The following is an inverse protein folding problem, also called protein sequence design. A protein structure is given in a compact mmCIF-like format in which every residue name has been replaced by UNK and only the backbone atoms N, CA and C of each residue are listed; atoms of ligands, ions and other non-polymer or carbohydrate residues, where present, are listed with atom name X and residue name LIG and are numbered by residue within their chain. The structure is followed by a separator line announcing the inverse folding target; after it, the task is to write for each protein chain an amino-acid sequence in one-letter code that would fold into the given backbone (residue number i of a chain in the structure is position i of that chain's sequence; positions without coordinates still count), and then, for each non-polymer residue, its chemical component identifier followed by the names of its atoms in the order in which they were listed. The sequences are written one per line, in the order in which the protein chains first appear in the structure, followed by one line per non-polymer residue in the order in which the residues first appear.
data_IF_134812902455
#
_entry.id   IF_134812902455
#
_cell.length_a   1.000
_cell.length_b   1.000
_cell.length_c   1.000
_cell.angle_alpha   90.00
_cell.angle_beta   90.00
_cell.angle_gamma   90.00
#
_symmetry.space_group_name_H-M   'P 1'
#
loop_
_entity.id
_entity.type
_entity.pdbx_description
1 polymer ?
#
# COMPACT_ATOMS: atom_id res chain seq x y z
N UNK A 1 -69.67 37.06 54.82
CA UNK A 1 -71.90 36.58 54.49
C UNK A 1 -72.02 37.31 53.57
N UNK A 2 -72.68 35.95 52.84
CA UNK A 2 -72.90 35.46 52.04
C UNK A 2 -73.94 36.92 50.71
N UNK A 3 -73.70 36.59 49.54
CA UNK A 3 -74.52 37.08 48.41
C UNK A 3 -74.60 38.07 47.38
N UNK A 4 -74.42 37.68 46.42
CA UNK A 4 -75.39 38.42 45.11
C UNK A 4 -74.79 39.55 44.50
N UNK A 5 -74.95 39.66 42.75
CA UNK A 5 -74.66 40.34 41.92
C UNK A 5 -75.17 41.74 41.63
N UNK A 6 -74.50 41.96 40.00
CA UNK A 6 -75.00 43.52 39.27
C UNK A 6 -73.68 43.13 38.50
N UNK A 7 -73.89 42.40 37.17
CA UNK A 7 -74.90 43.44 36.11
C UNK A 7 -73.56 44.30 35.25
N UNK A 8 -72.70 44.41 33.94
CA UNK A 8 -74.06 44.14 32.47
C UNK A 8 -72.48 43.97 31.82
N UNK A 9 -72.91 43.51 30.78
CA UNK A 9 -73.00 43.23 28.97
C UNK A 9 -71.86 44.67 28.39
N UNK A 10 -70.97 43.87 27.41
CA UNK A 10 -71.43 44.53 25.84
C UNK A 10 -69.30 44.07 25.45
N UNK A 11 -69.60 43.18 24.50
CA UNK A 11 -69.25 43.24 23.12
C UNK A 11 -67.76 44.09 22.81
N UNK A 12 -66.81 43.11 21.28
CA UNK A 12 -66.93 42.30 21.09
C UNK A 12 -65.67 41.69 20.35
N UNK A 13 -65.32 40.39 20.14
CA UNK A 13 -64.05 40.72 18.99
C UNK A 13 -63.67 38.82 19.32
N UNK A 14 -64.11 37.25 18.36
CA UNK A 14 -63.95 36.49 18.29
C UNK A 14 -62.58 36.47 16.61
N UNK A 15 -61.63 35.62 17.30
CA UNK A 15 -60.57 35.23 16.73
C UNK A 15 -60.28 33.78 17.24
N UNK A 16 -60.07 32.90 16.34
CA UNK A 16 -60.28 31.55 16.76
C UNK A 16 -58.49 31.39 17.07
N UNK A 17 -58.13 30.60 18.14
CA UNK A 17 -56.95 30.01 17.94
C UNK A 17 -57.24 27.86 18.50
N UNK A 18 -57.75 27.86 17.20
CA UNK A 18 -57.91 26.26 16.69
C UNK A 18 -56.78 25.91 15.97
N UNK A 19 -55.60 25.16 16.38
CA UNK A 19 -55.10 23.89 16.22
C UNK A 19 -54.53 23.78 14.69
N UNK A 20 -53.14 24.73 14.74
CA UNK A 20 -51.95 24.02 13.94
C UNK A 20 -51.20 23.22 14.37
N UNK A 21 -51.64 22.07 14.56
CA UNK A 21 -50.09 20.95 14.65
C UNK A 21 -49.61 21.06 13.27
N UNK A 22 -48.67 21.55 13.22
CA UNK A 22 -47.90 21.16 11.92
C UNK A 22 -47.66 20.69 11.77
N UNK A 23 -47.47 19.69 10.68
CA UNK A 23 -47.18 18.36 10.16
C UNK A 23 -45.52 18.60 9.82
N UNK A 24 -44.79 18.58 10.74
CA UNK A 24 -43.59 17.98 10.63
C UNK A 24 -43.25 16.91 9.62
N UNK A 25 -42.93 17.62 8.18
CA UNK A 25 -42.96 16.90 7.36
C UNK A 25 -41.81 16.08 7.36
N UNK A 26 -41.49 15.13 7.83
CA UNK A 26 -40.52 13.90 7.76
C UNK A 26 -39.30 14.12 6.87
N UNK A 27 -38.34 14.58 7.18
CA UNK A 27 -36.94 15.22 6.17
C UNK A 27 -36.87 14.00 5.78
N UNK A 28 -37.45 13.25 4.64
CA UNK A 28 -36.61 12.16 3.92
C UNK A 28 -35.34 11.95 3.78
N UNK A 29 -34.42 12.07 4.35
CA UNK A 29 -33.10 12.30 4.44
C UNK A 29 -32.69 10.90 3.77
N UNK A 30 -32.62 11.37 2.48
CA UNK A 30 -32.08 10.07 1.43
C UNK A 30 -30.85 8.94 2.30
N UNK A 31 -31.21 8.05 1.95
CA UNK A 31 -30.36 6.91 2.10
C UNK A 31 -29.04 7.00 1.81
N UNK A 32 -27.92 6.96 2.92
CA UNK A 32 -26.53 6.97 2.68
C UNK A 32 -26.28 6.24 1.52
N UNK A 33 -25.68 6.89 0.25
CA UNK A 33 -24.63 6.26 -0.86
C UNK A 33 -24.10 4.74 -0.22
N UNK A 34 -24.28 4.19 -0.89
CA UNK A 34 -23.47 2.38 -0.91
C UNK A 34 -21.99 2.82 -1.14
N UNK A 35 -21.47 2.24 -0.26
CA UNK A 35 -19.63 2.23 -0.28
C UNK A 35 -18.97 1.05 -0.62
N UNK A 36 -18.50 1.10 -1.46
CA UNK A 36 -17.50 0.09 -1.97
C UNK A 36 -16.10 -0.09 -1.10
N UNK A 37 -15.73 -0.62 -0.15
CA UNK A 37 -14.45 -1.12 -0.14
C UNK A 37 -13.44 -2.25 -0.19
N UNK A 38 -12.34 -2.25 -1.10
CA UNK A 38 -11.64 -3.14 -1.47
C UNK A 38 -10.40 -2.97 -0.33
N UNK A 39 -10.43 -4.23 0.45
CA UNK A 39 -8.94 -4.41 1.55
C UNK A 39 -9.17 -3.17 2.05
N UNK A 40 -10.77 -2.68 2.86
CA UNK A 40 -10.79 -1.63 3.53
C UNK A 40 -10.36 -0.11 3.09
N UNK A 41 -9.59 0.01 1.91
CA UNK A 41 -9.86 1.09 1.24
C UNK A 41 -10.94 1.39 0.35
N UNK A 42 -11.47 2.75 0.19
CA UNK A 42 -12.54 3.17 -0.94
C UNK A 42 -12.34 2.54 -2.22
N UNK A 43 -12.86 1.89 -2.91
CA UNK A 43 -13.19 1.52 -4.59
C UNK A 43 -13.84 3.36 -5.30
N UNK A 44 -13.10 4.10 -5.75
CA UNK A 44 -14.43 4.39 -7.17
C UNK A 44 -15.06 3.78 -7.99
N UNK A 45 -15.98 3.54 -7.60
CA UNK A 45 -16.36 2.75 -8.22
C UNK A 45 -17.41 3.71 -9.38
N UNK A 46 -17.58 2.80 -10.39
CA UNK A 46 -18.45 4.00 -12.16
C UNK A 46 -20.02 3.51 -11.80
N UNK A 47 -20.02 3.47 -10.96
CA UNK A 47 -22.04 3.04 -10.30
C UNK A 47 -22.28 2.82 -9.07
N UNK A 48 -23.28 3.09 -8.66
CA UNK A 48 -23.42 2.82 -7.33
C UNK A 48 -24.13 1.23 -7.23
N UNK A 49 -23.83 0.36 -6.12
CA UNK A 49 -24.43 -0.84 -6.08
C UNK A 49 -26.18 -0.40 -5.93
N UNK A 50 -26.57 -1.16 -6.42
CA UNK A 50 -28.19 -1.51 -6.27
C UNK A 50 -28.77 -3.09 -5.53
N UNK A 51 -29.59 -2.60 -4.55
CA UNK A 51 -29.77 -3.99 -4.29
C UNK A 51 -31.58 -4.32 -5.10
N UNK A 52 -32.02 -5.81 -5.51
CA UNK A 52 -33.22 -5.73 -6.08
C UNK A 52 -33.53 -7.44 -6.03
N UNK A 53 -34.68 -6.84 -5.25
CA UNK A 53 -35.38 -8.42 -4.26
C UNK A 53 -34.19 -9.10 -3.34
N UNK A 54 -33.69 -8.45 -2.90
CA UNK A 54 -32.66 -8.85 -1.62
C UNK A 54 -31.00 -9.74 -2.21
N UNK A 55 -31.31 -9.15 -3.41
CA UNK A 55 -29.73 -9.19 -4.28
C UNK A 55 -28.72 -7.97 -4.25
N UNK A 56 -27.96 -7.91 -3.72
CA UNK A 56 -26.95 -6.89 -4.37
C UNK A 56 -26.35 -7.29 -5.16
N UNK A 57 -26.42 -6.17 -6.33
CA UNK A 57 -25.56 -5.85 -7.45
C UNK A 57 -24.46 -4.81 -7.23
N UNK A 58 -23.66 -5.18 -7.83
CA UNK A 58 -22.19 -4.36 -7.96
C UNK A 58 -21.35 -4.35 -9.14
N UNK A 59 -20.87 -2.75 -9.34
CA UNK A 59 -20.24 -2.38 -10.58
C UNK A 59 -19.23 -3.52 -10.90
N UNK A 60 -19.31 -4.74 -11.83
CA UNK A 60 -18.39 -5.70 -12.41
C UNK A 60 -17.01 -5.15 -12.45
N UNK A 61 -17.21 -4.22 -13.52
CA UNK A 61 -16.14 -3.61 -14.18
C UNK A 61 -14.47 -2.95 -13.13
N UNK A 62 -15.46 -2.07 -12.46
CA UNK A 62 -14.41 -1.21 -11.29
C UNK A 62 -14.10 -2.51 -10.21
N UNK A 63 -14.54 -3.12 -10.01
CA UNK A 63 -14.31 -4.39 -8.55
C UNK A 63 -13.08 -5.22 -9.32
N UNK A 64 -13.47 -5.54 -10.52
CA UNK A 64 -12.62 -6.78 -11.68
C UNK A 64 -11.65 -5.86 -12.03
N UNK A 65 -11.34 -4.63 -12.07
CA UNK A 65 -9.77 -3.97 -12.35
C UNK A 65 -9.27 -3.54 -11.63
N UNK A 66 -9.83 -3.38 -10.41
CA UNK A 66 -9.87 -3.33 -9.17
C UNK A 66 -8.55 -4.47 -8.61
N UNK A 67 -9.14 -5.43 -9.12
CA UNK A 67 -8.24 -6.60 -8.53
C UNK A 67 -7.45 -7.59 -10.19
N UNK A 68 -7.03 -6.34 -10.81
CA UNK A 68 -6.08 -6.97 -11.91
C UNK A 68 -6.83 -7.66 -13.26
N UNK A 69 -8.12 -7.32 -12.93
CA UNK A 69 -8.70 -8.76 -14.22
C UNK A 69 -9.45 -7.70 -15.19
N UNK A 70 -8.94 -8.01 -16.29
CA UNK A 70 -9.52 -7.28 -17.35
C UNK A 70 -10.65 -7.31 -17.94
N UNK A 71 -11.36 -6.11 -18.29
CA UNK A 71 -13.00 -6.95 -18.43
C UNK A 71 -13.40 -6.07 -20.07
N UNK A 72 -14.18 -6.77 -20.96
CA UNK A 72 -13.84 -6.69 -22.08
C UNK A 72 -15.56 -6.80 -22.45
N UNK A 73 -16.20 -5.54 -23.30
CA UNK A 73 -17.80 -5.38 -23.63
C UNK A 73 -17.81 -5.57 -24.79
N UNK A 74 -18.56 -6.79 -25.20
CA UNK A 74 -19.13 -6.97 -26.97
C UNK A 74 -20.77 -6.57 -26.98
N UNK A 75 -20.69 -5.35 -27.85
CA UNK A 75 -22.20 -4.86 -27.79
C UNK A 75 -22.86 -5.49 -28.52
N UNK A 76 -22.70 -5.77 -29.24
CA UNK A 76 -23.86 -7.07 -30.30
C UNK A 76 -24.37 -7.71 -29.42
N UNK A 77 -23.53 -9.00 -29.17
CA UNK A 77 -23.45 -9.71 -28.15
C UNK A 77 -24.46 -9.64 -26.47
N UNK A 78 -24.06 -8.31 -26.08
CA UNK A 78 -24.66 -7.73 -25.01
C UNK A 78 -23.48 -8.36 -23.74
N UNK A 79 -22.50 -8.86 -23.92
CA UNK A 79 -22.00 -9.81 -23.23
C UNK A 79 -20.81 -9.04 -22.77
N UNK A 80 -20.40 -8.70 -21.24
CA UNK A 80 -19.69 -8.55 -20.25
C UNK A 80 -18.55 -9.72 -20.06
N UNK A 81 -16.72 -9.92 -20.41
CA UNK A 81 -16.28 -11.17 -20.23
C UNK A 81 -14.91 -10.57 -19.31
N UNK A 82 -14.80 -10.93 -18.46
CA UNK A 82 -13.74 -10.71 -17.52
C UNK A 82 -12.85 -12.37 -17.68
N UNK A 83 -11.20 -11.99 -17.67
CA UNK A 83 -10.30 -13.02 -17.90
C UNK A 83 -9.30 -13.04 -16.94
N UNK A 84 -8.99 -13.45 -15.60
CA UNK A 84 -7.87 -13.91 -14.88
C UNK A 84 -7.12 -14.80 -15.32
N UNK A 85 -5.85 -14.61 -15.30
CA UNK A 85 -4.87 -15.39 -15.57
C UNK A 85 -3.77 -15.52 -14.31
N UNK A 86 -3.65 -16.42 -13.97
CA UNK A 86 -3.02 -16.60 -12.49
C UNK A 86 -1.88 -17.90 -12.57
N UNK A 87 -1.21 -18.50 -11.32
CA UNK A 87 -0.88 -19.89 -11.58
C UNK A 87 -1.31 -21.06 -11.60
N UNK A 88 -2.74 -21.03 -11.55
CA UNK A 88 -3.92 -22.03 -11.32
C UNK A 88 -4.43 -22.11 -12.82
N UNK A 89 -3.83 -21.23 -13.48
CA UNK A 89 -4.66 -20.94 -14.80
C UNK A 89 -5.91 -20.08 -15.34
N UNK A 90 -6.42 -20.33 -16.61
CA UNK A 90 -7.49 -19.08 -17.02
C UNK A 90 -9.03 -19.57 -16.12
N UNK A 91 -9.25 -18.40 -15.35
CA UNK A 91 -10.83 -17.99 -15.24
C UNK A 91 -11.43 -17.06 -16.34
N UNK A 92 -11.99 -17.75 -17.14
CA UNK A 92 -12.99 -17.20 -18.14
C UNK A 92 -14.43 -16.84 -17.94
N UNK A 93 -14.70 -15.54 -17.17
CA UNK A 93 -16.33 -15.29 -17.07
C UNK A 93 -16.84 -14.25 -18.10
N UNK A 94 -17.93 -14.68 -18.44
CA UNK A 94 -18.96 -14.60 -19.67
C UNK A 94 -20.40 -14.41 -19.32
N UNK A 95 -20.88 -12.99 -19.26
CA UNK A 95 -22.21 -12.55 -18.85
C UNK A 95 -22.77 -11.68 -19.79
N UNK A 96 -24.25 -12.52 -19.81
CA UNK A 96 -25.02 -11.97 -20.74
C UNK A 96 -26.24 -10.91 -20.25
N UNK A 97 -25.79 -9.74 -21.05
CA UNK A 97 -27.22 -8.66 -19.83
C UNK A 97 -28.52 -9.56 -20.03
N UNK A 98 -29.50 -9.07 -18.79
CA UNK A 98 -30.74 -9.82 -18.64
C UNK A 98 -30.67 -11.18 -18.70
N UNK A 99 -29.97 -12.13 -18.77
CA UNK A 99 -29.86 -13.29 -18.67
C UNK A 99 -29.61 -13.94 -17.03
N UNK A 100 -29.91 -14.94 -16.38
CA UNK A 100 -29.39 -15.27 -15.09
C UNK A 100 -28.56 -16.74 -15.50
N UNK A 101 -27.90 -16.57 -17.03
CA UNK A 101 -27.06 -17.97 -16.54
C UNK A 101 -25.66 -17.13 -17.74
N UNK A 102 -24.33 -17.57 -16.56
CA UNK A 102 -23.34 -16.69 -16.60
C UNK A 102 -22.50 -18.08 -17.66
N UNK A 103 -21.61 -18.00 -18.11
CA UNK A 103 -20.41 -19.26 -17.96
C UNK A 103 -19.20 -18.94 -17.33
N UNK A 104 -18.78 -19.86 -17.36
CA UNK A 104 -17.62 -19.77 -16.51
C UNK A 104 -16.74 -21.14 -16.62
N UNK A 105 -15.43 -21.03 -17.65
CA UNK A 105 -14.42 -21.78 -18.18
C UNK A 105 -15.72 -22.59 -19.23
N UNK A 106 -16.36 -22.33 -20.02
CA UNK A 106 -17.28 -22.74 -20.89
C UNK A 106 -18.46 -23.21 -20.24
N UNK A 107 -18.38 -23.49 -19.11
CA UNK A 107 -19.64 -24.02 -18.08
C UNK A 107 -20.81 -23.56 -17.66
N UNK A 108 -22.18 -23.65 -17.41
CA UNK A 108 -23.19 -23.06 -17.28
C UNK A 108 -23.07 -22.46 -15.75
N UNK A 109 -23.89 -20.98 -15.50
CA UNK A 109 -23.66 -21.23 -13.69
C UNK A 109 -24.93 -20.48 -13.88
N UNK A 110 -25.89 -20.45 -12.71
CA UNK A 110 -27.13 -19.96 -12.66
C UNK A 110 -26.76 -18.97 -11.95
N UNK A 111 -27.01 -17.33 -11.93
CA UNK A 111 -27.03 -16.24 -11.24
C UNK A 111 -28.44 -15.63 -10.23
N UNK A 112 -28.04 -15.45 -9.19
CA UNK A 112 -29.15 -15.12 -8.30
C UNK A 112 -30.01 -13.92 -9.15
N UNK A 113 -29.35 -12.91 -9.55
CA UNK A 113 -30.01 -12.28 -10.23
C UNK A 113 -29.47 -11.94 -11.87
N UNK A 114 -30.10 -11.73 -12.59
CA UNK A 114 -29.67 -11.10 -14.13
C UNK A 114 -28.86 -9.52 -14.54
N UNK A 115 -27.40 -10.14 -14.91
CA UNK A 115 -27.08 -8.83 -15.01
C UNK A 115 -27.18 -7.74 -15.90
N UNK A 116 -27.29 -6.10 -14.92
CA UNK A 116 -28.19 -5.61 -16.19
C UNK A 116 -27.02 -4.04 -16.13
N UNK A 117 -27.96 -3.03 -16.65
CA UNK A 117 -26.92 -2.09 -17.25
C UNK A 117 -27.52 -1.09 -16.40
N UNK A 118 -26.57 -0.20 -15.73
CA UNK A 118 -27.18 1.12 -14.80
C UNK A 118 -26.15 2.07 -15.26
N UNK A 119 -26.35 3.47 -15.28
CA UNK A 119 -25.69 3.96 -16.35
C UNK A 119 -24.60 4.12 -17.01
N UNK A 120 -24.61 3.18 -17.97
CA UNK A 120 -23.84 2.55 -18.72
C UNK A 120 -22.74 1.56 -18.05
N UNK A 121 -22.94 0.97 -17.11
CA UNK A 121 -21.97 0.19 -16.30
C UNK A 121 -23.01 -0.95 -16.09
N UNK A 122 -22.28 -2.53 -15.81
CA UNK A 122 -22.61 -3.42 -16.00
C UNK A 122 -22.33 -3.89 -14.26
N UNK A 123 -23.99 -3.99 -13.77
CA UNK A 123 -24.03 -4.78 -12.65
C UNK A 123 -24.30 -6.00 -12.29
N UNK A 124 -23.65 -6.84 -11.60
CA UNK A 124 -23.83 -7.97 -11.42
C UNK A 124 -23.92 -8.65 -10.07
N UNK A 125 -24.68 -10.06 -9.75
CA UNK A 125 -24.75 -10.13 -8.24
C UNK A 125 -23.15 -10.61 -7.18
N UNK A 126 -23.53 -9.90 -6.38
CA UNK A 126 -22.13 -9.48 -5.60
C UNK A 126 -21.52 -11.11 -5.02
N UNK A 127 -22.78 -11.95 -4.76
CA UNK A 127 -22.11 -13.63 -4.59
C UNK A 127 -21.63 -14.43 -5.76
N UNK A 128 -22.03 -13.89 -6.81
CA UNK A 128 -21.36 -14.43 -8.11
C UNK A 128 -20.23 -13.66 -8.07
N UNK A 129 -19.87 -12.87 -7.74
CA UNK A 129 -18.32 -12.16 -8.00
C UNK A 129 -17.46 -12.99 -7.19
N UNK A 130 -17.73 -12.92 -5.87
CA UNK A 130 -16.94 -13.68 -5.03
C UNK A 130 -16.63 -14.99 -5.51
N UNK A 131 -17.39 -16.19 -5.63
CA UNK A 131 -17.52 -17.30 -6.17
C UNK A 131 -16.28 -17.55 -7.09
N UNK A 132 -15.97 -16.64 -7.64
CA UNK A 132 -15.43 -16.74 -9.31
C UNK A 132 -13.70 -16.49 -8.59
N UNK A 133 -13.46 -15.25 -8.39
CA UNK A 133 -12.27 -14.33 -8.36
C UNK A 133 -11.90 -14.83 -7.24
N UNK A 134 -12.27 -15.89 -6.16
CA UNK A 134 -11.56 -15.65 -4.95
C UNK A 134 -11.77 -14.93 -3.71
N UNK A 135 -12.22 -13.61 -3.81
CA UNK A 135 -12.54 -12.36 -3.04
C UNK A 135 -13.26 -12.63 -1.74
N UNK A 136 -13.22 -12.56 -1.29
CA UNK A 136 -14.08 -12.75 0.43
C UNK A 136 -15.28 -11.15 0.39
N UNK A 137 -16.47 -11.91 0.29
CA UNK A 137 -17.28 -10.36 0.09
C UNK A 137 -18.36 -9.98 1.26
N UNK A 138 -18.28 -9.16 2.22
CA UNK A 138 -19.17 -8.90 3.13
C UNK A 138 -20.18 -7.43 3.10
N UNK A 139 -21.87 -7.58 2.95
CA UNK A 139 -22.78 -6.95 3.17
C UNK A 139 -22.87 -6.63 4.43
N UNK A 140 -22.75 -4.77 4.75
CA UNK A 140 -23.09 -4.50 6.07
C UNK A 140 -24.16 -3.29 5.70
N UNK A 141 -25.35 -3.96 6.34
CA UNK A 141 -26.90 -3.26 6.13
C UNK A 141 -26.64 -1.58 6.68
N UNK A 142 -26.02 -2.07 7.83
CA UNK A 142 -26.29 -0.36 8.83
C UNK A 142 -25.22 0.38 8.01
N UNK A 143 -23.92 0.36 7.66
CA UNK A 143 -23.11 1.20 6.61
C UNK A 143 -23.26 1.38 5.59
N UNK A 144 -24.01 0.42 4.75
CA UNK A 144 -24.45 0.21 3.16
C UNK A 144 -23.57 0.07 2.63
N UNK A 145 -22.38 -0.89 2.96
CA UNK A 145 -21.14 -1.20 2.76
C UNK A 145 -20.39 -2.31 2.49
N UNK A 146 -20.78 -2.41 1.01
CA UNK A 146 -19.73 -3.49 0.15
C UNK A 146 -18.40 -3.85 0.74
N UNK A 147 -17.92 -5.12 1.64
CA UNK A 147 -16.53 -5.17 1.67
C UNK A 147 -15.94 -6.54 1.12
N UNK A 148 -14.99 -5.96 0.30
CA UNK A 148 -13.86 -6.78 -0.64
C UNK A 148 -12.76 -7.03 -0.12
N UNK A 149 -12.43 -8.58 0.38
CA UNK A 149 -10.95 -8.82 0.44
C UNK A 149 -10.39 -9.29 -0.81
N UNK A 150 -9.45 -9.30 -1.26
CA UNK A 150 -8.88 -9.48 -2.19
C UNK A 150 -8.46 -11.13 -1.87
N UNK A 151 -8.09 -11.78 -2.65
CA UNK A 151 -7.12 -12.94 -2.27
C UNK A 151 -6.00 -13.38 -2.19
N UNK A 152 -4.97 -13.85 -1.55
CA UNK A 152 -3.67 -14.14 -1.02
C UNK A 152 -3.15 -14.12 -2.66
N UNK A 153 -2.09 -13.80 -2.68
CA UNK A 153 -1.11 -13.78 -3.91
C UNK A 153 0.28 -13.55 -3.37
N UNK A 154 0.97 -13.78 -4.55
CA UNK A 154 2.36 -14.08 -4.64
C UNK A 154 2.74 -12.74 -4.50
N UNK A 155 4.09 -12.12 -3.63
CA UNK A 155 4.30 -10.72 -3.39
C UNK A 155 5.53 -10.61 -3.12
N UNK A 156 6.62 -10.04 -3.53
CA UNK A 156 7.37 -10.09 -3.17
C UNK A 156 8.03 -8.95 -1.51
N UNK A 157 8.62 -9.34 -0.95
CA UNK A 157 9.02 -9.06 0.41
C UNK A 157 10.19 -8.89 1.22
N UNK A 158 10.46 -7.56 1.29
CA UNK A 158 11.86 -7.09 1.53
C UNK A 158 11.48 -6.97 3.42
N UNK A 159 12.47 -7.36 4.33
CA UNK A 159 12.37 -6.94 5.39
C UNK A 159 13.97 -5.96 5.97
N UNK A 160 13.76 -4.95 6.45
CA UNK A 160 14.59 -3.71 7.18
C UNK A 160 14.82 -4.73 8.76
N UNK A 161 16.32 -5.40 8.53
CA UNK A 161 16.52 -5.98 9.91
C UNK A 161 18.04 -5.10 10.29
N UNK A 162 17.44 -4.33 10.97
CA UNK A 162 18.40 -3.06 11.75
C UNK A 162 17.68 -2.94 13.43
N UNK A 163 18.56 -2.59 14.13
CA UNK A 163 18.40 -2.08 15.58
C UNK A 163 17.47 -3.07 16.54
N UNK A 164 18.20 -3.85 16.94
CA UNK A 164 17.81 -4.95 17.64
C UNK A 164 16.82 -6.05 17.40
N UNK A 165 17.02 -6.02 16.01
CA UNK A 165 16.46 -7.06 15.20
C UNK A 165 16.03 -8.72 15.39
N UNK A 166 16.95 -9.26 16.47
CA UNK A 166 17.02 -10.52 16.92
C UNK A 166 16.71 -11.52 16.88
N UNK A 167 15.51 -10.97 17.69
CA UNK A 167 13.80 -11.81 17.81
C UNK A 167 13.27 -12.39 16.44
N UNK A 168 13.48 -12.04 15.52
CA UNK A 168 12.99 -11.93 14.01
C UNK A 168 13.65 -12.44 12.57
N UNK A 169 14.98 -12.95 13.29
CA UNK A 169 16.12 -13.83 12.89
C UNK A 169 15.26 -14.83 11.84
N UNK A 170 14.42 -15.62 12.62
CA UNK A 170 13.81 -16.92 12.19
C UNK A 170 13.11 -16.25 10.61
N UNK A 171 12.68 -15.28 10.74
CA UNK A 171 11.76 -14.59 9.91
C UNK A 171 12.15 -14.44 8.34
N UNK A 172 13.56 -14.33 8.50
CA UNK A 172 14.41 -14.16 7.27
C UNK A 172 14.20 -14.59 5.92
N UNK A 173 14.21 -16.10 6.35
CA UNK A 173 13.95 -17.40 5.00
C UNK A 173 12.70 -17.32 4.09
N UNK A 174 11.87 -16.54 5.14
CA UNK A 174 10.10 -16.65 4.22
C UNK A 174 10.11 -15.22 3.73
N UNK A 175 11.34 -14.45 3.80
CA UNK A 175 11.49 -13.04 2.87
C UNK A 175 11.75 -12.93 1.32
N UNK A 176 12.00 -12.78 0.57
CA UNK A 176 12.53 -12.38 -1.09
C UNK A 176 13.55 -11.73 -0.80
N UNK A 177 13.82 -10.43 0.11
CA UNK A 177 14.97 -9.89 0.42
C UNK A 177 15.21 -9.52 1.95
N UNK A 178 15.92 -9.23 2.70
CA UNK A 178 16.68 -8.69 3.84
C UNK A 178 17.60 -7.46 3.44
N UNK A 179 17.24 -6.20 4.20
CA UNK A 179 17.93 -5.42 4.68
C UNK A 179 18.58 -4.64 5.47
N UNK A 180 19.95 -5.42 5.84
CA UNK A 180 20.70 -5.71 7.19
C UNK A 180 21.20 -3.99 7.58
N UNK A 181 20.84 -3.13 8.46
CA UNK A 181 20.71 -1.90 8.65
C UNK A 181 21.86 -1.64 9.08
N UNK A 182 23.42 -2.33 9.24
CA UNK A 182 24.37 -2.17 9.79
C UNK A 182 25.43 -1.28 9.59
N UNK A 183 25.52 -0.21 8.77
CA UNK A 183 26.19 0.67 7.98
C UNK A 183 25.39 1.96 7.66
N UNK A 184 26.62 3.09 8.06
CA UNK A 184 25.93 4.28 7.46
C UNK A 184 27.05 5.32 6.80
N UNK A 185 26.87 6.09 6.35
CA UNK A 185 28.27 7.36 6.08
C UNK A 185 27.60 8.34 7.57
N UNK A 186 28.87 8.80 7.88
CA UNK A 186 28.64 9.63 9.50
C UNK A 186 28.44 10.90 9.18
N UNK A 187 28.47 12.11 9.87
CA UNK A 187 28.32 13.39 9.27
C UNK A 187 29.58 14.21 8.82
N UNK A 188 30.50 13.56 9.06
CA UNK A 188 32.17 13.54 8.40
C UNK A 188 32.07 13.45 7.07
N UNK A 189 31.64 12.44 6.32
CA UNK A 189 31.19 12.23 4.94
C UNK A 189 31.88 10.07 5.11
N UNK A 190 32.18 9.85 6.15
CA UNK A 190 32.59 8.68 6.32
C UNK A 190 31.73 7.79 6.64
N UNK A 191 32.39 6.03 5.30
CA UNK A 191 31.54 5.02 6.25
C UNK A 191 32.11 4.43 7.12
N UNK A 192 31.24 3.70 8.37
CA UNK A 192 31.56 2.90 9.28
C UNK A 192 30.40 2.71 9.88
N UNK A 193 30.49 1.35 10.51
CA UNK A 193 29.92 0.50 11.05
C UNK A 193 29.46 0.45 12.30
N UNK A 194 30.03 1.76 13.09
CA UNK A 194 29.73 2.16 14.34
C UNK A 194 28.91 3.07 14.42
N UNK A 195 27.56 2.78 15.58
CA UNK A 195 26.79 4.30 15.98
C UNK A 195 25.87 3.89 16.69
N UNK A 196 24.84 5.03 17.02
CA UNK A 196 23.61 4.02 18.05
C UNK A 196 22.46 3.15 16.72
N UNK A 197 22.30 3.58 16.20
CA UNK A 197 20.95 2.90 15.26
C UNK A 197 21.47 2.01 14.57
N UNK A 198 22.61 2.42 13.50
CA UNK A 198 23.31 1.65 12.48
C UNK A 198 24.41 1.26 12.82
N UNK A 199 24.56 -0.27 13.10
CA UNK A 199 26.24 -0.29 13.33
C UNK A 199 25.58 -2.16 13.27
N UNK A 200 27.49 -2.64 12.99
CA UNK A 200 27.48 -3.85 12.98
C UNK A 200 27.26 -4.30 14.56
N UNK A 201 25.93 -5.60 14.49
CA UNK A 201 25.92 -6.21 15.81
C UNK A 201 26.45 -6.74 16.14
N UNK A 202 26.50 -6.91 18.10
CA UNK A 202 27.03 -8.30 18.52
C UNK A 202 26.49 -9.18 18.23
N UNK A 203 27.27 -10.68 18.19
CA UNK A 203 27.07 -11.50 18.29
C UNK A 203 25.71 -11.77 19.12
N UNK A 204 24.54 -12.76 19.39
CA UNK A 204 23.72 -13.19 20.01
C UNK A 204 23.72 -14.58 20.57
N UNK A 205 24.82 -15.44 21.41
CA UNK A 205 24.69 -16.62 21.51
C UNK A 205 25.48 -17.25 20.15
N UNK A 206 24.65 -18.12 19.65
CA UNK A 206 25.29 -18.63 18.02
C UNK A 206 24.37 -18.36 16.54
N UNK A 207 23.98 -16.60 17.16
CA UNK A 207 23.30 -16.18 15.92
C UNK A 207 24.54 -14.72 15.84
N UNK A 208 25.16 -14.88 14.77
CA UNK A 208 26.27 -13.68 14.50
C UNK A 208 25.66 -13.11 13.58
N UNK A 209 25.99 -11.85 12.96
CA UNK A 209 26.01 -10.87 12.33
C UNK A 209 26.06 -11.61 10.38
N UNK A 210 27.44 -12.30 10.63
CA UNK A 210 28.10 -12.95 9.46
C UNK A 210 27.18 -14.13 9.01
N UNK A 211 26.53 -14.61 10.35
CA UNK A 211 25.90 -15.84 9.95
C UNK A 211 24.27 -15.46 9.31
N UNK A 212 24.22 -14.87 10.02
CA UNK A 212 22.63 -14.01 9.38
C UNK A 212 22.45 -13.70 7.61
N UNK A 213 24.03 -13.12 7.46
CA UNK A 213 23.92 -12.65 5.88
C UNK A 213 23.90 -13.88 5.11
N UNK A 214 24.92 -14.97 5.57
CA UNK A 214 25.61 -16.14 5.12
C UNK A 214 23.83 -17.32 4.70
N UNK A 215 23.68 -17.46 5.88
CA UNK A 215 21.96 -18.36 6.37
C UNK A 215 21.13 -17.69 5.10
N UNK A 216 20.74 -16.05 4.99
CA UNK A 216 19.83 -15.54 4.20
C UNK A 216 20.00 -15.82 2.53
N UNK A 217 21.45 -15.36 2.24
CA UNK A 217 22.12 -16.01 0.98
C UNK A 217 21.74 -17.75 0.73
N UNK A 218 21.95 -18.47 1.64
CA UNK A 218 22.00 -19.66 1.47
C UNK A 218 20.70 -20.31 1.57
N UNK A 219 19.55 -19.82 1.66
CA UNK A 219 18.01 -19.47 1.89
C UNK A 219 17.58 -19.16 0.68
N UNK A 220 18.56 -18.57 -0.40
CA UNK A 220 18.09 -17.61 -1.68
C UNK A 220 16.98 -16.27 -1.22
N UNK A 221 17.15 -16.03 0.18
CA UNK A 221 16.59 -15.10 0.23
C UNK A 221 18.33 -13.73 0.49
N UNK A 222 17.74 -12.73 -0.24
CA UNK A 222 18.39 -11.58 -1.22
C UNK A 222 19.47 -10.71 -0.18
N UNK A 223 20.33 -11.03 0.58
CA UNK A 223 21.02 -9.93 1.55
C UNK A 223 21.32 -9.01 0.88
N UNK A 224 20.59 -7.70 1.13
CA UNK A 224 21.53 -6.30 0.82
C UNK A 224 22.54 -5.43 2.03
N UNK A 225 23.59 -5.49 1.85
CA UNK A 225 24.10 -4.03 3.05
C UNK A 225 23.16 -2.77 2.97
N UNK A 226 22.57 -2.60 3.89
CA UNK A 226 22.20 -1.21 3.60
C UNK A 226 23.21 -0.14 4.57
N UNK A 227 23.00 1.02 3.49
CA UNK A 227 23.81 1.90 4.06
C UNK A 227 22.57 3.30 4.48
N UNK A 228 23.03 3.64 5.23
CA UNK A 228 22.26 4.98 6.01
C UNK A 228 23.32 6.18 6.24
N UNK A 229 21.85 7.04 5.68
CA UNK A 229 22.69 8.24 5.91
C UNK A 229 21.89 9.44 5.98
N UNK A 230 21.82 10.46 6.68
CA UNK A 230 20.89 11.93 7.12
C UNK A 230 21.47 12.83 6.42
N UNK A 231 20.47 13.65 5.81
CA UNK A 231 20.82 15.58 5.66
C UNK A 231 20.10 16.45 6.00
N UNK A 232 19.96 16.47 7.49
CA UNK A 232 19.15 17.20 8.20
C UNK A 232 20.11 18.34 8.32
N UNK A 233 21.45 18.52 8.36
CA UNK A 233 22.14 19.69 7.93
C UNK A 233 23.41 19.83 7.02
N UNK A 234 22.95 18.96 5.87
CA UNK A 234 24.19 19.14 4.72
C UNK A 234 24.78 17.95 4.77
N UNK A 235 24.78 17.33 5.80
CA UNK A 235 26.15 16.62 5.77
C UNK A 235 26.31 15.38 4.75
N UNK A 236 25.06 14.90 4.01
CA UNK A 236 24.90 13.72 3.00
C UNK A 236 25.00 15.16 1.76
N UNK A 237 24.72 15.55 1.78
CA UNK A 237 24.90 17.26 0.65
C UNK A 237 26.09 16.83 0.39
N UNK A 238 27.03 17.53 1.26
CA UNK A 238 28.87 17.42 1.20
C UNK A 238 29.57 16.52 0.48
N UNK A 239 28.84 14.95 0.93
CA UNK A 239 29.48 13.65 -0.20
C UNK A 239 28.91 13.87 -1.21
N UNK A 240 28.25 13.66 -1.33
CA UNK A 240 27.50 13.90 -2.85
C UNK A 240 27.89 14.83 -3.67
N UNK A 241 28.07 15.97 -3.28
CA UNK A 241 28.70 16.84 -4.29
C UNK A 241 30.11 17.38 -4.41
N UNK A 242 30.69 16.20 -3.43
CA UNK A 242 32.02 16.32 -3.58
C UNK A 242 32.99 14.60 -3.97
N UNK A 243 33.63 14.79 -5.30
CA UNK A 243 33.87 13.67 -5.89
C UNK A 243 34.78 12.98 -5.51
N UNK A 244 36.25 13.36 -4.45
CA UNK A 244 36.32 12.56 -3.47
C UNK A 244 35.96 11.80 -2.81
N UNK A 245 34.73 12.41 -2.28
CA UNK A 245 33.84 12.23 -0.88
C UNK A 245 33.52 10.79 -1.46
N UNK A 246 32.45 11.12 -2.48
CA UNK A 246 32.15 10.59 -3.44
C UNK A 246 32.71 8.55 -3.66
N UNK A 247 33.38 9.03 -4.35
CA UNK A 247 34.69 7.91 -4.83
C UNK A 247 35.15 6.77 -3.76
N UNK A 248 35.43 7.51 -2.51
CA UNK A 248 35.94 7.21 -1.03
C UNK A 248 34.71 6.07 -0.37
N UNK A 249 33.51 6.44 -0.40
CA UNK A 249 31.84 6.25 -0.23
C UNK A 249 31.99 5.00 -0.86
N UNK A 250 31.83 5.08 -2.05
CA UNK A 250 31.84 4.36 -3.13
C UNK A 250 32.95 2.82 -2.99
N UNK A 251 33.86 3.40 -2.62
CA UNK A 251 34.84 2.28 -2.38
C UNK A 251 34.64 1.58 -1.48
N UNK A 252 34.25 2.10 0.01
CA UNK A 252 34.31 1.62 1.48
C UNK A 252 33.23 0.40 1.00
N UNK A 253 32.11 0.73 0.88
CA UNK A 253 30.20 0.36 0.50
C UNK A 253 30.71 -1.10 -0.24
N UNK A 254 31.82 -0.68 -1.16
CA UNK A 254 32.03 -2.45 -1.95
C UNK A 254 32.75 -3.10 -1.28
N UNK A 255 33.56 -2.65 -0.70
CA UNK A 255 34.47 -3.34 0.24
C UNK A 255 33.60 -3.83 1.16
N UNK A 256 32.96 -3.43 1.88
CA UNK A 256 31.91 -3.78 2.76
C UNK A 256 31.17 -4.88 2.63
N UNK A 257 30.54 -4.52 1.37
CA UNK A 257 29.59 -5.68 1.01
C UNK A 257 30.44 -6.95 0.10
N UNK A 258 31.89 -7.10 -0.01
CA UNK A 258 32.90 -8.14 -0.34
C UNK A 258 33.07 -8.86 0.57
N UNK A 259 32.75 -8.46 2.04
CA UNK A 259 33.46 -9.60 3.14
C UNK A 259 32.45 -10.14 3.25
N UNK A 260 30.45 -10.50 2.89
CA UNK A 260 30.34 -11.19 3.19
C UNK A 260 29.28 -11.80 1.96
N UNK A 261 28.63 -12.50 1.72
CA UNK A 261 27.64 -12.71 0.98
C UNK A 261 26.62 -11.77 0.37
N UNK A 262 26.48 -10.94 0.79
CA UNK A 262 25.80 -9.34 0.50
C UNK A 262 25.74 -9.80 -1.12
N UNK A 263 24.38 -9.53 -1.56
CA UNK A 263 23.99 -9.85 -3.10
C UNK A 263 23.48 -8.77 -3.68
N UNK A 264 23.41 -7.31 -2.55
CA UNK A 264 23.38 -6.15 -2.95
C UNK A 264 23.68 -4.82 -1.87
N UNK A 265 23.67 -4.04 -2.47
CA UNK A 265 23.38 -2.52 -1.51
C UNK A 265 22.26 -1.90 -1.33
N UNK A 266 21.80 -1.06 -0.28
CA UNK A 266 20.42 -0.86 0.04
C UNK A 266 20.94 0.53 0.14
N UNK A 267 20.44 1.70 -0.25
CA UNK A 267 20.73 2.96 -0.21
C UNK A 267 19.70 3.69 0.75
N UNK A 268 20.28 3.86 1.83
CA UNK A 268 19.02 4.75 2.64
C UNK A 268 19.54 6.43 3.38
N UNK A 269 19.27 6.72 2.00
CA UNK A 269 20.07 7.74 2.04
C UNK A 269 18.45 9.22 2.26
N UNK A 270 18.72 9.67 3.33
CA UNK A 270 17.25 10.46 3.81
C UNK A 270 17.40 11.95 4.02
N UNK A 271 16.53 12.76 3.70
CA UNK A 271 16.58 14.30 4.27
C UNK A 271 16.77 15.22 3.28
N UNK A 272 17.30 14.69 1.76
CA UNK A 272 17.80 15.30 1.02
C UNK A 272 16.76 16.66 0.30
N UNK A 273 17.02 17.45 0.19
CA UNK A 273 16.64 18.69 -0.16
C UNK A 273 15.70 19.07 0.38
N UNK A 274 15.77 18.88 1.84
CA UNK A 274 14.79 19.82 2.68
C UNK A 274 15.36 20.97 3.45
N UNK A 275 16.64 21.14 3.40
CA UNK A 275 17.14 22.12 4.00
C UNK A 275 18.22 22.92 3.09
N UNK A 276 18.72 21.89 1.62
CA UNK A 276 19.66 22.18 0.57
C UNK A 276 18.80 22.98 -0.39
N UNK A 277 19.96 22.97 -1.15
CA UNK A 277 19.20 23.67 -2.77
C UNK A 277 18.67 22.27 -3.51
N UNK A 278 17.50 22.65 -4.11
CA UNK A 278 16.85 21.51 -4.29
C UNK A 278 17.32 20.57 -5.23
N UNK A 279 16.94 21.57 -6.66
CA UNK A 279 17.72 21.06 -8.05
C UNK A 279 19.20 20.63 -7.69
N UNK A 280 20.10 21.36 -7.52
CA UNK A 280 21.42 20.53 -7.30
C UNK A 280 21.43 19.38 -6.38
N UNK A 281 21.05 18.80 -5.56
CA UNK A 281 20.95 18.34 -4.41
C UNK A 281 20.70 16.74 -4.90
N UNK A 282 19.24 17.37 -5.59
CA UNK A 282 18.82 15.77 -6.56
C UNK A 282 19.43 15.52 -7.90
N UNK A 283 20.02 16.84 -8.78
CA UNK A 283 21.05 15.96 -9.70
C UNK A 283 22.48 15.45 -9.18
N UNK A 284 22.82 15.64 -8.18
CA UNK A 284 24.21 15.70 -7.28
C UNK A 284 23.62 14.09 -6.71
N UNK A 285 22.94 13.57 -5.93
CA UNK A 285 22.45 12.50 -5.93
C UNK A 285 21.90 11.52 -6.79
N UNK A 286 21.86 11.95 -8.06
CA UNK A 286 21.54 11.36 -9.12
C UNK A 286 22.91 10.46 -9.87
N UNK A 287 23.61 11.24 -9.38
CA UNK A 287 24.93 11.55 -10.30
C UNK A 287 25.66 10.25 -9.17
N UNK A 288 25.50 10.60 -7.95
CA UNK A 288 26.04 9.21 -7.35
C UNK A 288 25.70 8.30 -7.60
N UNK A 289 24.05 8.02 -7.75
CA UNK A 289 23.78 6.61 -7.43
C UNK A 289 24.28 6.15 -9.13
N UNK A 290 24.12 6.96 -10.47
CA UNK A 290 24.52 6.36 -11.15
C UNK A 290 26.13 6.02 -11.13
N UNK A 291 26.78 6.66 -9.92
CA UNK A 291 28.39 6.35 -10.38
C UNK A 291 28.17 4.58 -9.23
N UNK A 292 27.35 4.71 -7.89
CA UNK A 292 27.51 3.59 -7.89
C UNK A 292 26.69 2.19 -8.12
N UNK A 293 25.84 2.50 -8.85
CA UNK A 293 25.39 1.81 -9.86
C UNK A 293 26.38 1.16 -10.94
N UNK A 294 27.29 2.02 -12.00
CA UNK A 294 27.82 1.08 -12.45
C UNK A 294 29.32 0.37 -11.30
N UNK A 295 29.70 0.82 -10.22
CA UNK A 295 30.26 -0.24 -9.66
C UNK A 295 29.73 -1.28 -9.41
N UNK A 296 28.51 -1.07 -9.16
CA UNK A 296 27.55 -2.57 -8.29
C UNK A 296 27.10 -3.41 -9.41
N UNK A 297 27.19 -2.95 -10.48
CA UNK A 297 26.94 -3.97 -11.70
C UNK A 297 28.46 -4.40 -11.91
N UNK A 298 29.33 -3.67 -11.81
CA UNK A 298 30.55 -4.54 -12.09
C UNK A 298 30.72 -5.63 -10.89
N UNK A 299 30.24 -5.49 -10.11
CA UNK A 299 30.31 -6.18 -8.89
C UNK A 299 29.02 -7.40 -8.76
N UNK A 300 28.49 -7.34 -9.25
CA UNK A 300 27.40 -8.29 -9.81
C UNK A 300 26.29 -8.10 -8.60
N UNK A 301 26.25 -7.03 -8.17
CA UNK A 301 25.42 -6.37 -6.87
C UNK A 301 24.21 -6.18 -7.65
N UNK A 302 23.22 -6.29 -6.89
CA UNK A 302 21.90 -5.23 -6.80
C UNK A 302 22.18 -4.00 -6.34
N UNK A 303 21.44 -2.75 -6.25
CA UNK A 303 21.14 -1.98 -6.32
C UNK A 303 19.98 -1.54 -5.80
N UNK A 304 19.42 -1.26 -4.47
CA UNK A 304 18.26 -0.87 -4.27
C UNK A 304 17.83 0.43 -3.64
N UNK A 305 17.30 1.36 -3.34
CA UNK A 305 16.88 2.51 -2.86
C UNK A 305 15.86 2.59 -2.00
N UNK A 306 15.88 3.23 -1.15
CA UNK A 306 14.63 3.39 -0.15
C UNK A 306 15.04 4.95 -0.19
N UNK A 307 13.48 5.43 -0.70
CA UNK A 307 13.52 7.21 -0.59
C UNK A 307 12.05 7.34 -0.24
N UNK A 308 11.65 9.13 0.21
CA UNK A 308 11.22 9.39 0.99
C UNK A 308 10.45 9.54 -0.70
N UNK A 309 8.54 9.70 -0.07
CA UNK A 309 8.12 9.56 -1.05
C UNK A 309 7.54 11.09 -1.65
N UNK A 310 7.13 10.99 -2.78
CA UNK A 310 7.19 12.45 -3.49
C UNK A 310 6.17 12.85 -3.37
N UNK A 311 5.50 12.85 -2.35
CA UNK A 311 4.13 13.88 -1.56
C UNK A 311 4.58 14.47 -0.42
N UNK A 312 5.88 14.40 -0.19
CA UNK A 312 6.55 14.33 1.32
C UNK A 312 7.35 15.96 0.94
N UNK A 313 7.62 16.41 2.10
CA UNK A 313 8.35 17.61 1.79
C UNK A 313 10.16 17.75 1.13
N UNK A 314 10.37 16.25 1.28
CA UNK A 314 11.42 16.05 0.46
C UNK A 314 11.82 16.08 -1.25
N UNK A 315 12.48 16.96 -1.75
CA UNK A 315 12.82 17.36 -3.11
C UNK A 315 14.21 16.49 -3.72
N UNK A 316 14.70 15.72 -3.02
CA UNK A 316 16.01 15.63 -3.08
C UNK A 316 16.10 14.07 -4.44
N UNK A 317 15.07 13.63 -4.82
CA UNK A 317 14.72 12.50 -5.30
C UNK A 317 14.32 12.56 -6.78
N UNK A 318 15.25 12.00 -7.45
CA UNK A 318 14.10 12.19 -9.02
C UNK A 318 14.22 10.85 -9.77
N UNK A 319 12.65 10.46 -8.99
CA UNK A 319 12.00 8.98 -9.10
C UNK A 319 12.38 8.32 -10.48
N UNK A 320 12.02 8.91 -11.44
CA UNK A 320 12.59 8.55 -13.02
C UNK A 320 13.96 7.82 -13.49
N UNK A 321 14.94 9.03 -13.13
CA UNK A 321 16.22 8.75 -13.06
C UNK A 321 16.67 7.79 -12.18
N UNK A 322 16.69 7.66 -10.88
CA UNK A 322 16.65 6.79 -10.26
C UNK A 322 16.32 5.49 -10.35
N UNK A 323 14.73 5.09 -10.52
CA UNK A 323 14.06 4.12 -11.42
C UNK A 323 14.89 3.04 -12.47
N UNK A 324 15.57 3.99 -13.42
CA UNK A 324 16.70 3.75 -14.28
C UNK A 324 17.69 2.97 -14.04
N UNK A 325 18.06 3.87 -12.58
CA UNK A 325 19.05 3.55 -12.09
C UNK A 325 19.65 2.44 -11.02
N UNK A 326 18.35 1.79 -10.57
CA UNK A 326 18.04 0.89 -9.25
C UNK A 326 17.52 -0.39 -9.69
N UNK A 327 17.63 -1.47 -9.06
CA UNK A 327 17.26 -2.58 -9.39
C UNK A 327 15.60 -2.82 -8.70
N UNK A 328 15.60 -2.05 -7.80
CA UNK A 328 14.06 -1.39 -6.88
C UNK A 328 14.02 -0.37 -6.03
N UNK A 329 13.37 0.17 -5.72
CA UNK A 329 12.86 1.53 -5.16
C UNK A 329 11.83 1.09 -4.07
N UNK A 330 11.93 1.54 -3.10
CA UNK A 330 11.45 1.61 -1.59
C UNK A 330 10.58 2.58 -1.67
N UNK A 331 9.72 2.71 -1.75
CA UNK A 331 8.43 4.22 -1.25
C UNK A 331 8.44 3.93 0.02
N UNK A 332 9.19 4.81 1.20
CA UNK A 332 9.17 5.46 2.53
C UNK A 332 7.47 6.08 2.48
N UNK A 333 6.25 5.16 2.36
CA UNK A 333 5.08 6.23 2.17
C UNK A 333 4.70 6.01 3.86
N UNK A 334 5.06 6.58 5.01
CA UNK A 334 4.59 6.64 5.85
C UNK A 334 5.31 7.78 6.97
N UNK A 335 5.25 8.07 8.71
CA UNK A 335 5.07 8.99 9.29
C UNK A 335 4.66 10.19 8.51
N UNK A 336 3.20 10.23 8.25
CA UNK A 336 2.33 11.67 7.54
C UNK A 336 1.98 11.96 9.03
N UNK A 337 1.43 11.38 9.78
CA UNK A 337 0.48 11.46 11.06
C UNK A 337 1.02 11.78 12.30
N UNK A 338 0.28 11.33 13.20
CA UNK A 338 0.83 11.26 14.98
C UNK A 338 1.95 9.82 14.65
N UNK A 339 2.98 9.96 15.65
CA UNK A 339 3.87 8.60 15.76
C UNK A 339 3.05 7.46 16.73
N UNK A 340 3.19 6.04 16.17
CA UNK A 340 2.51 4.76 16.79
C UNK A 340 0.73 5.23 16.33
N UNK A 341 0.37 5.76 15.37
CA UNK A 341 -0.85 5.69 14.51
C UNK A 341 -0.36 5.17 13.21
N UNK A 342 -1.88 4.50 12.56
CA UNK A 342 -1.51 4.07 10.78
C UNK A 342 -1.69 5.56 10.49
N UNK A 343 -0.78 5.40 9.42
CA UNK A 343 -0.56 6.49 8.67
C UNK A 343 -2.17 5.89 7.55
N UNK A 344 -2.51 7.47 7.29
CA UNK A 344 -3.73 7.68 6.60
C UNK A 344 -3.45 7.12 5.19
N UNK A 345 -4.20 6.14 5.03
CA UNK A 345 -4.01 5.17 3.67
C UNK A 345 -4.33 5.72 2.32
N UNK A 346 -5.01 7.23 2.38
CA UNK A 346 -5.03 7.95 1.73
C UNK A 346 -3.66 8.66 0.93
N UNK A 347 -2.89 8.96 1.28
CA UNK A 347 -1.63 9.44 1.79
C UNK A 347 -0.48 8.44 1.04
N UNK A 348 -0.80 7.05 1.58
CA UNK A 348 0.06 6.13 0.87
C UNK A 348 -0.62 5.82 -0.49
N UNK A 349 -1.96 6.26 -1.03
CA UNK A 349 -2.54 5.67 -2.06
C UNK A 349 -1.82 6.63 -3.46
N UNK A 350 -1.58 8.40 -2.45
CA UNK A 350 -1.29 9.25 -3.08
C UNK A 350 0.01 8.95 -3.04
N UNK A 351 1.07 8.72 -2.63
CA UNK A 351 2.29 8.78 -2.92
C UNK A 351 3.08 7.10 -4.09
N UNK A 352 2.05 6.43 -4.10
CA UNK A 352 1.61 5.11 -4.88
C UNK A 352 1.38 5.93 -6.21
N UNK A 353 0.44 6.62 -5.99
CA UNK A 353 0.36 7.30 -7.69
C UNK A 353 1.61 7.96 -8.31
N UNK A 354 1.83 8.85 -7.59
CA UNK A 354 2.83 10.07 -7.98
C UNK A 354 4.20 8.96 -8.28
N UNK A 355 4.51 7.70 -7.50
CA UNK A 355 5.60 7.03 -7.89
C UNK A 355 5.61 6.05 -9.39
N UNK A 356 4.33 5.93 -9.80
CA UNK A 356 3.98 5.33 -11.02
C UNK A 356 3.67 5.73 -11.97
N UNK A 357 3.65 7.45 -11.88
CA UNK A 357 4.22 8.63 -13.10
C UNK A 357 5.45 8.37 -13.39
N UNK A 358 6.25 8.48 -12.35
CA UNK A 358 8.07 8.65 -12.73
C UNK A 358 8.37 7.17 -12.93
N UNK A 359 8.31 6.12 -12.48
CA UNK A 359 8.56 4.95 -12.79
C UNK A 359 7.92 3.36 -13.03
N UNK A 360 8.11 2.65 -13.34
CA UNK A 360 7.62 1.16 -13.95
C UNK A 360 6.94 0.65 -12.57
N UNK A 361 6.01 -0.02 -12.40
CA UNK A 361 5.57 -0.81 -11.12
C UNK A 361 6.25 -2.02 -10.75
N UNK A 362 7.24 -2.49 -11.79
CA UNK A 362 8.11 -3.58 -11.37
C UNK A 362 9.27 -3.47 -10.45
N UNK A 363 9.27 -1.66 -10.21
CA UNK A 363 10.79 -1.60 -9.75
C UNK A 363 10.03 -1.16 -8.34
N UNK A 364 8.68 -0.67 -7.71
CA UNK A 364 8.11 0.12 -7.04
C UNK A 364 7.72 -1.34 -5.65
N UNK A 365 8.32 -1.00 -4.70
CA UNK A 365 8.10 -1.67 -3.43
C UNK A 365 7.22 -0.48 -2.29
N UNK A 366 6.31 -1.11 -1.74
CA UNK A 366 5.74 -0.36 -0.67
C UNK A 366 6.20 -0.17 0.89
N UNK A 367 6.87 0.55 1.61
CA UNK A 367 7.20 0.81 2.55
C UNK A 367 5.97 0.69 4.10
N UNK A 368 6.34 -0.23 4.72
CA UNK A 368 5.42 -0.05 5.83
C UNK A 368 5.91 -0.06 7.13
N UNK A 369 5.74 1.00 7.96
CA UNK A 369 5.90 1.35 9.29
C UNK A 369 5.76 0.34 10.03
N UNK A 370 6.31 -0.79 10.95
CA UNK A 370 5.42 -1.50 11.95
C UNK A 370 5.50 -1.06 13.42
N UNK A 371 6.50 0.00 13.23
CA UNK A 371 6.23 1.16 14.45
C UNK A 371 4.45 1.96 14.51
N UNK A 372 4.03 2.14 13.52
CA UNK A 372 2.88 3.05 13.61
C UNK A 372 1.65 1.92 12.93
N UNK A 373 1.86 0.87 12.04
CA UNK A 373 1.10 0.39 11.53
C UNK A 373 0.30 -0.96 12.51
N UNK A 374 -0.63 -1.76 12.16
CA UNK A 374 -1.26 -3.12 13.43
C UNK A 374 -1.75 -4.06 11.96
N UNK A 375 -2.75 -4.87 12.45
CA UNK A 375 -2.79 -5.99 11.42
C UNK A 375 -4.03 -4.97 10.14
N UNK A 376 -5.17 -4.28 10.60
CA UNK A 376 -5.96 -3.65 9.63
C UNK A 376 -5.09 -3.06 8.46
N UNK A 377 -4.93 -2.25 9.26
CA UNK A 377 -4.12 -1.02 8.36
C UNK A 377 -2.79 -1.75 7.45
N UNK A 378 -2.22 -2.46 7.77
CA UNK A 378 -1.39 -3.37 6.66
C UNK A 378 -2.12 -4.22 5.72
N UNK A 379 -3.33 -4.50 5.97
CA UNK A 379 -4.15 -5.40 5.16
C UNK A 379 -4.44 -4.44 3.90
N UNK A 380 -4.71 -3.35 4.40
CA UNK A 380 -5.37 -2.38 3.51
C UNK A 380 -3.92 -1.65 2.72
N UNK A 381 -3.10 -1.27 3.54
CA UNK A 381 -2.06 -0.56 2.53
C UNK A 381 -1.29 -1.85 1.59
N UNK A 382 -1.16 -3.54 1.73
CA UNK A 382 -1.02 -4.52 0.88
C UNK A 382 -2.21 -4.43 -0.09
N UNK A 383 -3.47 -4.38 0.56
CA UNK A 383 -4.40 -4.02 -0.43
C UNK A 383 -4.08 -3.19 -1.82
N UNK A 384 -3.70 -1.73 -1.21
CA UNK A 384 -3.07 -0.95 -2.09
C UNK A 384 -2.06 -1.27 -2.88
N UNK A 385 -1.23 -1.80 -2.47
CA UNK A 385 0.53 -2.53 -3.36
C UNK A 385 -0.22 -3.50 -3.83
N UNK A 386 -1.41 -4.58 -4.03
CA UNK A 386 -1.99 -5.38 -5.27
C UNK A 386 -2.56 -5.04 -6.19
N UNK A 387 -3.63 -3.77 -5.72
CA UNK A 387 -4.14 -2.44 -6.56
C UNK A 387 -3.90 -2.49 -7.92
N UNK A 388 -2.56 -1.38 -7.22
CA UNK A 388 -1.49 -1.40 -8.10
C UNK A 388 -0.51 -2.24 -8.92
N UNK A 389 -0.61 -3.45 -8.90
CA UNK A 389 0.43 -4.66 -9.14
C UNK A 389 1.91 -4.01 -9.04
N UNK A 390 2.14 -3.62 -7.44
CA UNK A 390 3.43 -2.98 -6.99
C UNK A 390 4.29 -4.76 -6.70
N UNK A 391 5.69 -4.24 -7.56
CA UNK A 391 6.53 -5.48 -7.31
C UNK A 391 5.92 -6.27 -5.85
N UNK A 392 6.40 -5.27 -4.58
CA UNK A 392 5.82 -5.84 -3.25
C UNK A 392 5.91 -4.69 -2.32
N UNK A 393 6.39 -5.55 -1.17
CA UNK A 393 6.15 -4.63 -0.06
C UNK A 393 7.51 -4.61 0.33
N UNK A 394 7.86 -3.62 1.90
CA UNK A 394 9.42 -3.35 2.33
C UNK A 394 8.54 -3.10 4.04
N UNK A 395 9.01 -4.33 4.89
CA UNK A 395 8.84 -3.93 6.44
C UNK A 395 10.05 -2.98 6.84
N UNK A 396 9.20 -1.85 7.64
CA UNK A 396 10.17 -0.91 8.28
C UNK A 396 9.30 -1.44 9.58
N UNK A 397 10.18 -2.12 10.54
CA UNK A 397 10.91 -2.98 10.63
C UNK A 397 11.35 -4.18 11.34
N UNK A 398 11.66 -5.22 10.86
CA UNK A 398 11.85 -6.69 11.35
C UNK A 398 12.29 -6.21 13.36
N UNK A 399 11.93 -7.28 13.87
CA UNK A 399 12.48 -6.96 15.54
C UNK A 399 11.21 -6.36 16.40
N UNK A 400 10.01 -6.03 16.20
CA UNK A 400 9.13 -4.89 16.28
C UNK A 400 7.62 -6.08 16.09
N UNK A 401 7.53 -6.69 14.99
CA UNK A 401 6.88 -7.62 14.83
C UNK A 401 5.99 -7.95 15.58
N UNK A 402 4.51 -8.26 15.69
CA UNK A 402 3.96 -9.03 16.69
C UNK A 402 3.67 -10.30 15.77
N UNK A 403 3.44 -11.33 16.75
CA UNK A 403 3.00 -12.64 16.00
C UNK A 403 1.86 -12.70 15.23
N UNK A 404 0.72 -11.11 15.63
CA UNK A 404 -0.54 -10.83 14.74
C UNK A 404 -0.70 -10.69 13.54
N UNK A 405 0.69 -9.66 13.89
CA UNK A 405 0.44 -8.81 12.38
C UNK A 405 1.21 -9.99 11.49
N UNK A 406 2.20 -10.15 12.05
CA UNK A 406 2.80 -11.91 11.01
C UNK A 406 2.13 -12.69 10.38
N UNK A 407 1.30 -13.18 11.47
CA UNK A 407 -0.02 -14.05 11.11
C UNK A 407 -1.06 -13.21 9.71
N UNK A 408 -1.29 -12.20 9.93
CA UNK A 408 -2.24 -11.42 9.12
C UNK A 408 -1.41 -10.70 7.95
N UNK A 409 0.01 -10.65 8.15
CA UNK A 409 0.53 -10.76 6.64
C UNK A 409 0.60 -11.89 5.96
N UNK A 410 0.68 -13.49 6.43
CA UNK A 410 0.45 -14.32 5.71
C UNK A 410 -1.10 -14.69 5.19
N UNK A 411 -2.03 -14.48 6.02
CA UNK A 411 -3.31 -14.34 5.54
C UNK A 411 -3.40 -13.14 4.05
N UNK A 412 -2.56 -11.83 3.96
CA UNK A 412 -3.02 -11.13 2.74
C UNK A 412 -1.99 -11.57 1.64
N UNK A 413 -0.83 -12.16 1.83
CA UNK A 413 0.06 -12.48 0.71
C UNK A 413 0.51 -14.23 1.31
N UNK A 414 1.01 -14.63 0.14
CA UNK A 414 2.12 -15.33 -0.38
C UNK A 414 3.19 -15.54 0.06
N UNK A 415 4.24 -15.70 1.44
CA UNK A 415 5.79 -15.64 1.51
C UNK A 415 5.94 -16.75 1.07
N UNK A 416 7.27 -16.18 0.86
CA UNK A 416 8.30 -17.11 -0.04
C UNK A 416 7.91 -18.81 0.98
N UNK A 417 8.06 -20.05 0.07
CA UNK A 417 7.91 -21.15 0.71
C UNK A 417 9.82 -21.39 0.95
#
# INVERSE_FOLDING_TARGET
MNRKRLAKILLSAAIAASGFWGLQSARIEAAPAVQILLDGYPLNASAEPTVIKGTTLVPFRSISEALGIPVTWNAQAKTITAVKQDANGEVRVVLTLNQKQATVNGAAVQLAEAPRSAGGNTLIPLSFFSQQFGAKVQWNQASRTVSISSPKEKMYTLGFYAIRAFSDAPKIASLDAVSFGWSRIDENGKFTRTGRDFNWPQAAGDVTPERLVTDASAAGTIPYLMVYSSDAKGELTKVIENAEFRKQAISDMLAAAAEHPFEGIMLDFEGLGLTTEKQSTRDAFTAFVKEVRTQTKAAGLKLGLALHPLNSSYQGYDYKALGELSDEIVIMAYNYGTKKQPDPAAKVDEAIRLALQETDKSKLILGLNLDNENENSMTTLIGLAKRYDLKGIALWRLGILSSAEWSSLGQTIELKS
#
